data_IF_354583364198
#
_entry.id   IF_354583364198
#
_cell.length_a   1.000
_cell.length_b   1.000
_cell.length_c   1.000
_cell.angle_alpha   90.00
_cell.angle_beta   90.00
_cell.angle_gamma   90.00
#
_symmetry.space_group_name_H-M   'P 1'
#
loop_
_entity.id
_entity.type
_entity.pdbx_description
1 polymer ?
#
# COMPACT_ATOMS: atom_id res chain seq x y z
N UNK A 1 14.26 3.86 20.66
CA UNK A 1 15.39 4.12 19.18
C UNK A 1 14.65 5.16 19.05
N UNK A 2 14.99 6.32 19.47
CA UNK A 2 14.62 8.01 18.68
C UNK A 2 15.13 8.11 17.42
N UNK A 3 14.18 8.44 16.00
CA UNK A 3 14.77 8.68 15.14
C UNK A 3 14.78 10.56 15.43
N UNK A 4 16.21 10.60 15.65
CA UNK A 4 17.59 11.86 16.02
C UNK A 4 17.71 12.33 14.22
N UNK A 5 16.78 12.02 13.26
CA UNK A 5 17.01 12.73 12.05
C UNK A 5 15.79 13.37 12.14
N UNK A 6 15.87 14.60 11.39
CA UNK A 6 14.63 16.03 11.56
C UNK A 6 14.14 15.25 9.80
N UNK A 7 12.58 14.83 10.33
CA UNK A 7 11.98 14.78 8.98
C UNK A 7 12.37 15.72 7.82
N UNK A 8 12.51 15.09 6.78
CA UNK A 8 12.43 15.60 5.68
C UNK A 8 10.95 16.99 5.59
N UNK A 9 11.30 17.75 4.65
CA UNK A 9 10.39 19.26 4.38
C UNK A 9 9.46 18.36 3.86
N UNK A 10 8.25 18.50 4.19
CA UNK A 10 7.03 17.97 3.58
C UNK A 10 6.60 18.62 2.02
N UNK A 11 6.27 17.75 1.41
CA UNK A 11 6.05 17.74 -0.28
C UNK A 11 5.43 18.58 -0.03
N UNK A 12 3.89 18.10 0.59
CA UNK A 12 2.50 19.12 0.50
C UNK A 12 2.17 18.93 1.98
N UNK A 13 1.22 20.07 2.64
CA UNK A 13 0.91 20.17 3.78
C UNK A 13 -0.29 21.18 3.58
N UNK A 14 -1.26 21.52 4.49
CA UNK A 14 -2.57 21.83 4.58
C UNK A 14 -3.90 21.32 5.01
N UNK A 15 -5.16 22.25 5.12
CA UNK A 15 -6.16 21.43 5.80
C UNK A 15 -6.97 20.85 5.31
N UNK A 16 -7.57 19.67 5.19
CA UNK A 16 -8.10 18.90 4.68
C UNK A 16 -9.20 18.20 5.73
N UNK A 17 -10.65 18.03 5.27
CA UNK A 17 -11.17 17.32 6.27
C UNK A 17 -11.46 15.90 5.80
N UNK A 18 -11.47 15.51 6.80
CA UNK A 18 -11.39 14.00 6.74
C UNK A 18 -12.79 13.15 7.31
N UNK A 19 -13.36 12.11 6.94
CA UNK A 19 -14.45 11.13 7.37
C UNK A 19 -13.51 10.23 8.38
N UNK A 20 -14.12 10.11 9.67
CA UNK A 20 -13.70 8.80 10.28
C UNK A 20 -14.05 7.43 9.95
N UNK A 21 -13.47 7.07 10.74
CA UNK A 21 -14.00 5.25 10.38
C UNK A 21 -15.83 4.56 11.11
N UNK A 22 -15.35 4.98 12.46
CA UNK A 22 -16.93 5.06 13.55
C UNK A 22 -17.56 6.14 13.12
N UNK A 23 -17.19 7.38 12.79
CA UNK A 23 -18.24 8.60 12.96
C UNK A 23 -17.77 9.45 11.12
N UNK A 24 -19.37 9.14 10.65
CA UNK A 24 -18.83 9.36 9.29
C UNK A 24 -18.71 11.13 9.44
N UNK A 25 -18.85 12.24 10.15
CA UNK A 25 -18.87 13.09 9.94
C UNK A 25 -17.67 13.48 9.39
N UNK A 26 -17.22 14.29 8.33
CA UNK A 26 -16.24 15.26 8.30
C UNK A 26 -15.73 16.57 9.22
N UNK A 27 -14.62 15.96 10.16
CA UNK A 27 -13.20 16.93 10.50
C UNK A 27 -12.26 17.50 10.05
N UNK A 28 -12.14 18.82 9.92
CA UNK A 28 -10.61 19.66 10.33
C UNK A 28 -9.66 18.64 10.34
N UNK A 29 -8.45 18.30 9.58
CA UNK A 29 -7.59 17.95 10.26
C UNK A 29 -6.35 18.24 9.35
N UNK A 30 -5.03 19.04 10.05
CA UNK A 30 -3.97 19.22 9.19
C UNK A 30 -3.37 18.22 8.68
N UNK A 31 -2.86 18.23 7.25
CA UNK A 31 -2.23 16.90 6.60
C UNK A 31 -1.49 17.34 6.31
N UNK A 32 0.26 16.27 6.22
CA UNK A 32 1.31 16.89 5.82
C UNK A 32 1.82 15.43 4.92
N UNK A 33 2.21 15.43 3.97
CA UNK A 33 2.69 14.17 2.62
C UNK A 33 3.82 14.29 2.75
N UNK A 34 5.08 13.51 2.97
CA UNK A 34 6.55 13.10 3.13
C UNK A 34 6.94 12.20 1.90
N UNK A 35 7.88 12.31 1.02
CA UNK A 35 8.65 11.26 0.64
C UNK A 35 9.30 10.81 1.43
N UNK A 36 9.47 9.38 1.65
CA UNK A 36 10.29 8.29 2.10
C UNK A 36 11.29 7.94 1.35
N UNK A 37 12.38 7.48 1.52
CA UNK A 37 13.81 7.10 1.48
C UNK A 37 13.62 5.98 0.42
N UNK A 38 13.03 5.35 0.05
CA UNK A 38 12.24 3.93 -0.35
C UNK A 38 11.17 4.65 -1.41
N UNK A 39 11.40 5.59 -1.71
CA UNK A 39 10.50 6.22 -2.71
C UNK A 39 9.10 5.91 -2.51
N UNK A 40 8.89 6.00 -1.87
CA UNK A 40 7.17 6.17 -1.37
C UNK A 40 7.01 7.45 -0.56
N UNK A 41 5.32 7.31 -0.15
CA UNK A 41 4.89 8.82 0.48
C UNK A 41 4.26 8.56 1.73
N UNK A 42 3.93 8.79 2.80
CA UNK A 42 3.06 8.66 3.40
C UNK A 42 2.31 10.34 4.18
N UNK A 43 1.10 9.92 4.32
CA UNK A 43 0.21 11.45 4.27
C UNK A 43 0.48 10.81 6.00
N UNK A 44 0.78 12.06 6.63
CA UNK A 44 -0.03 11.82 7.90
C UNK A 44 -0.79 12.96 8.65
N UNK A 45 -1.69 12.73 9.27
CA UNK A 45 -2.81 13.99 9.54
C UNK A 45 -2.97 14.19 11.27
N UNK A 46 -2.98 15.31 11.48
CA UNK A 46 -2.67 16.17 13.05
C UNK A 46 -4.07 16.77 13.16
N UNK A 47 -4.26 17.35 14.38
CA UNK A 47 -5.34 17.86 15.16
C UNK A 47 -5.45 19.11 14.52
N UNK A 48 -4.00 20.06 14.52
CA UNK A 48 -4.10 20.98 14.11
C UNK A 48 -2.63 20.96 13.68
N UNK A 49 -2.16 22.75 12.93
CA UNK A 49 -0.76 22.59 12.27
C UNK A 49 0.08 22.79 13.61
N UNK A 50 -0.08 23.52 14.62
CA UNK A 50 0.72 23.08 15.50
C UNK A 50 1.43 21.96 15.99
N UNK A 51 0.48 20.83 16.52
CA UNK A 51 0.72 19.63 16.13
C UNK A 51 1.52 19.15 15.26
N UNK A 52 1.60 19.30 13.85
CA UNK A 52 2.37 18.93 12.41
C UNK A 52 3.24 19.24 13.06
N UNK A 53 3.60 21.00 13.34
CA UNK A 53 5.10 21.54 13.57
C UNK A 53 5.89 20.81 14.54
N UNK A 54 5.17 20.52 15.59
CA UNK A 54 6.08 19.65 16.45
C UNK A 54 6.67 18.44 16.01
N UNK A 55 6.30 17.78 15.46
CA UNK A 55 6.91 16.82 14.42
C UNK A 55 7.71 16.75 13.63
N UNK A 56 7.35 17.82 12.74
CA UNK A 56 8.44 18.19 11.47
C UNK A 56 9.47 18.64 12.09
N UNK A 57 9.60 19.93 13.53
CA UNK A 57 10.90 20.32 14.11
C UNK A 57 11.23 19.14 14.85
N UNK A 58 10.90 18.88 15.61
CA UNK A 58 11.06 18.38 16.98
C UNK A 58 10.93 17.15 16.86
N UNK A 59 10.70 15.86 16.11
CA UNK A 59 10.26 14.80 15.76
C UNK A 59 9.20 14.08 16.72
N UNK A 60 7.90 15.12 17.30
CA UNK A 60 7.45 14.77 18.29
C UNK A 60 6.67 13.88 17.44
N UNK A 61 6.14 12.75 18.11
CA UNK A 61 4.73 11.67 17.53
C UNK A 61 3.33 12.32 17.93
N UNK A 62 3.18 13.66 17.14
CA UNK A 62 1.82 13.55 17.55
C UNK A 62 0.62 13.80 16.88
N UNK A 63 0.99 12.94 15.60
CA UNK A 63 -0.21 12.76 14.49
C UNK A 63 -0.99 11.39 15.27
N UNK A 64 -2.18 11.67 14.24
CA UNK A 64 -3.41 10.94 15.04
C UNK A 64 -3.43 9.45 13.90
N UNK A 65 -2.71 9.70 13.14
CA UNK A 65 -2.57 8.18 12.05
C UNK A 65 -1.87 8.64 10.84
N UNK A 66 -1.41 7.74 9.78
CA UNK A 66 -1.20 8.15 8.63
C UNK A 66 -1.72 7.15 7.56
N UNK A 67 -1.62 7.75 6.37
CA UNK A 67 -2.25 6.70 5.02
C UNK A 67 -0.76 6.36 3.91
N UNK A 68 -0.14 5.05 4.17
CA UNK A 68 0.85 4.66 3.47
C UNK A 68 0.39 4.63 1.73
N UNK A 69 0.74 5.81 1.13
CA UNK A 69 0.02 5.99 -0.39
C UNK A 69 0.50 4.69 -1.13
N UNK A 70 1.92 4.10 -0.88
CA UNK A 70 2.22 3.02 -1.37
C UNK A 70 1.03 1.72 -0.91
N UNK A 71 0.15 1.68 0.04
CA UNK A 71 -0.71 1.06 0.25
C UNK A 71 -1.72 1.15 -0.83
N UNK A 72 -2.25 2.21 -1.33
CA UNK A 72 -3.38 2.52 -1.95
C UNK A 72 -3.25 1.85 -3.34
N UNK A 73 -4.41 1.05 -3.71
CA UNK A 73 -4.89 0.41 -4.65
C UNK A 73 -5.64 1.04 -5.82
N UNK A 74 -6.52 2.24 -5.21
CA UNK A 74 -7.12 2.73 -6.19
C UNK A 74 -7.32 4.44 -5.68
N UNK A 75 -7.33 5.35 -6.15
CA UNK A 75 -7.56 6.84 -5.77
C UNK A 75 -8.04 8.01 -6.71
N UNK A 76 -9.52 7.83 -6.36
CA UNK A 76 -10.42 9.08 -7.45
C UNK A 76 -10.91 9.96 -6.66
N UNK A 77 -11.48 10.76 -7.71
CA UNK A 77 -12.55 11.79 -7.14
C UNK A 77 -14.25 11.37 -7.12
N UNK A 78 -14.37 11.66 -6.00
CA UNK A 78 -16.01 11.15 -5.52
C UNK A 78 -16.60 12.25 -5.07
N UNK A 79 -18.23 11.78 -4.44
CA UNK A 79 -19.01 12.94 -4.08
C UNK A 79 -19.84 12.03 -2.91
N UNK A 80 -19.58 13.11 -1.66
CA UNK A 80 -20.21 12.45 -0.16
C UNK A 80 -21.08 13.07 -0.09
N UNK A 81 -22.18 12.85 0.24
CA UNK A 81 -23.26 13.28 1.35
C UNK A 81 -24.69 12.88 0.24
N UNK A 82 -25.73 12.43 1.34
CA UNK A 82 -26.92 12.63 1.16
C UNK A 82 -27.93 13.02 1.01
N UNK A 83 -27.82 14.27 1.22
CA UNK A 83 -28.91 15.27 1.31
C UNK A 83 -28.71 16.59 1.38
N UNK A 84 -27.75 17.24 1.73
CA UNK A 84 -27.84 19.24 1.78
C UNK A 84 -26.82 19.65 1.41
N UNK A 85 -25.59 18.98 0.46
CA UNK A 85 -24.68 19.45 0.19
C UNK A 85 -23.68 18.17 -0.36
N UNK A 86 -23.32 17.96 -1.82
CA UNK A 86 -22.44 17.62 -2.33
C UNK A 86 -20.93 18.00 -2.10
N UNK A 87 -20.35 17.21 -1.16
CA UNK A 87 -19.26 17.42 -0.98
C UNK A 87 -18.16 16.38 -1.70
N UNK A 88 -17.00 17.89 -2.50
CA UNK A 88 -15.65 16.65 -3.51
C UNK A 88 -15.17 16.34 -2.23
N UNK A 89 -14.91 14.82 -2.53
CA UNK A 89 -13.81 14.07 -1.77
C UNK A 89 -12.47 13.48 -2.66
N UNK A 90 -12.01 13.02 -2.60
CA UNK A 90 -10.93 12.19 -3.15
C UNK A 90 -11.12 10.89 -1.79
N UNK A 91 -11.46 9.66 -2.94
CA UNK A 91 -11.49 8.53 -2.12
C UNK A 91 -10.12 7.59 -2.23
N UNK A 92 -9.55 7.28 -1.20
CA UNK A 92 -8.29 6.76 -1.26
C UNK A 92 -8.61 5.23 -0.78
N UNK A 93 -8.28 3.95 -1.70
CA UNK A 93 -8.54 2.85 -0.94
C UNK A 93 -7.27 2.00 -0.57
N UNK A 94 -7.37 1.11 0.89
CA UNK A 94 -6.10 0.64 0.58
C UNK A 94 -7.14 -1.08 1.47
N UNK A 95 -5.62 -1.81 1.43
CA UNK A 95 -6.31 -2.98 1.42
C UNK A 95 -7.36 -3.23 3.19
N UNK A 96 -7.15 -2.30 4.08
CA UNK A 96 -7.66 -2.56 5.16
C UNK A 96 -8.87 -1.60 5.33
N UNK A 97 -8.70 -0.66 4.54
CA UNK A 97 -10.05 0.56 4.95
C UNK A 97 -10.20 1.57 3.52
N UNK A 98 -11.19 1.98 3.20
CA UNK A 98 -11.13 3.51 2.46
C UNK A 98 -11.32 4.77 3.19
N UNK A 99 -10.40 5.64 2.62
CA UNK A 99 -10.21 6.94 3.39
C UNK A 99 -11.34 8.10 2.37
N UNK A 100 -11.55 8.98 3.06
CA UNK A 100 -12.00 10.06 2.67
C UNK A 100 -11.77 11.22 2.74
N UNK A 101 -11.30 11.85 1.67
CA UNK A 101 -10.80 13.62 2.10
C UNK A 101 -11.23 14.64 1.28
N UNK A 102 -11.53 15.32 1.88
CA UNK A 102 -12.36 17.02 1.04
C UNK A 102 -11.32 18.02 1.31
N UNK A 103 -9.98 17.93 0.61
CA UNK A 103 -9.18 19.52 0.56
C UNK A 103 -10.16 20.91 0.12
N UNK A 104 -10.46 22.05 0.55
CA UNK A 104 -10.89 23.15 -0.12
C UNK A 104 -11.12 23.03 -1.42
N UNK A 105 -12.02 23.56 -2.06
CA UNK A 105 -12.09 23.30 -4.01
C UNK A 105 -10.81 23.81 -4.82
N UNK A 106 -10.25 25.16 -4.37
CA UNK A 106 -8.62 25.75 -4.75
C UNK A 106 -8.35 24.44 -4.86
N UNK A 107 -7.38 23.82 -3.44
CA UNK A 107 -6.18 22.85 -3.80
C UNK A 107 -6.82 20.95 -4.11
N UNK A 108 -8.28 21.01 -4.70
CA UNK A 108 -8.34 19.63 -4.37
C UNK A 108 -7.96 19.06 -5.85
N UNK A 109 -8.05 19.25 -6.90
CA UNK A 109 -7.69 18.87 -8.31
C UNK A 109 -5.64 18.96 -7.88
N UNK A 110 -5.22 19.43 -7.31
CA UNK A 110 -3.78 19.53 -6.29
C UNK A 110 -3.41 18.55 -5.82
N UNK A 111 -4.49 17.81 -4.49
CA UNK A 111 -3.99 17.08 -3.83
C UNK A 111 -4.65 16.02 -4.94
N UNK A 112 -5.32 15.46 -5.27
CA UNK A 112 -6.05 14.51 -6.40
C UNK A 112 -5.05 14.05 -7.03
N UNK A 113 -4.16 15.08 -7.91
CA UNK A 113 -3.13 14.98 -8.91
C UNK A 113 -2.03 14.31 -8.40
N UNK A 114 -1.50 14.86 -6.70
CA UNK A 114 -0.04 14.49 -6.57
C UNK A 114 -0.29 12.85 -6.17
N UNK A 115 -1.43 12.86 -4.94
CA UNK A 115 -1.83 11.35 -5.13
C UNK A 115 -1.90 10.13 -6.14
N UNK A 116 -2.11 10.38 -7.23
CA UNK A 116 -2.18 9.53 -8.18
C UNK A 116 -0.64 9.43 -8.88
N UNK A 117 -0.12 10.45 -8.91
CA UNK A 117 1.34 10.22 -9.44
C UNK A 117 1.98 9.80 -8.41
N UNK A 118 2.49 9.66 -7.46
CA UNK A 118 2.99 9.28 -6.01
C UNK A 118 2.26 7.44 -6.05
N UNK A 119 0.84 7.26 -6.57
CA UNK A 119 0.18 6.11 -6.43
C UNK A 119 1.13 4.98 -7.72
N UNK A 120 0.87 6.28 -8.74
CA UNK A 120 1.68 5.38 -9.91
C UNK A 120 3.08 5.54 -9.99
N UNK A 121 3.71 5.88 -9.71
CA UNK A 121 5.28 5.70 -9.49
C UNK A 121 5.56 4.56 -8.48
N UNK A 122 5.20 4.16 -7.65
CA UNK A 122 4.57 2.82 -6.82
C UNK A 122 4.35 1.75 -7.68
N UNK A 123 3.66 1.67 -8.82
CA UNK A 123 3.39 0.32 -9.80
C UNK A 123 4.44 0.04 -10.26
N UNK A 124 5.19 1.31 -10.96
CA UNK A 124 6.41 1.27 -12.03
C UNK A 124 7.95 0.87 -11.10
N UNK A 125 8.25 1.10 -9.91
CA UNK A 125 9.02 0.42 -9.07
C UNK A 125 8.68 -0.88 -8.84
N UNK A 126 7.66 -1.38 -8.81
CA UNK A 126 6.94 -2.62 -8.22
C UNK A 126 7.32 -3.29 -9.35
N UNK A 127 6.94 -2.70 -10.57
CA UNK A 127 6.92 -3.86 -11.84
C UNK A 127 8.55 -3.94 -12.41
N UNK A 128 9.26 -3.08 -11.97
CA UNK A 128 10.57 -3.03 -11.80
C UNK A 128 10.93 -4.44 -11.58
N UNK A 129 11.28 -4.29 -10.47
CA UNK A 129 11.51 -5.07 -8.89
C UNK A 129 11.21 -6.48 -9.43
N UNK A 130 9.83 -6.72 -9.68
CA UNK A 130 9.52 -8.14 -10.30
C UNK A 130 9.79 -8.67 -11.36
N UNK A 131 10.47 -7.25 -12.64
CA UNK A 131 10.97 -7.72 -13.70
C UNK A 131 12.29 -8.43 -13.33
N UNK A 132 12.90 -7.63 -12.60
CA UNK A 132 14.90 -7.90 -12.30
C UNK A 132 14.54 -9.04 -11.49
N UNK A 133 13.59 -9.63 -10.56
CA UNK A 133 13.75 -11.05 -10.05
C UNK A 133 13.00 -12.15 -10.89
N UNK A 134 12.44 -11.90 -11.66
CA UNK A 134 11.78 -12.71 -12.73
C UNK A 134 12.90 -12.84 -13.74
N UNK A 135 13.77 -11.97 -14.30
CA UNK A 135 15.06 -12.24 -15.09
C UNK A 135 16.27 -12.88 -14.25
N UNK A 136 16.10 -12.75 -12.51
CA UNK A 136 17.21 -13.45 -12.13
C UNK A 136 16.90 -14.70 -12.15
N UNK A 137 16.06 -14.77 -11.99
CA UNK A 137 15.38 -16.75 -11.58
C UNK A 137 15.57 -16.72 -13.26
N UNK A 138 14.79 -16.45 -14.26
CA UNK A 138 15.04 -17.21 -15.48
C UNK A 138 16.81 -17.44 -15.86
N UNK A 139 17.51 -16.63 -15.42
CA UNK A 139 18.58 -17.11 -15.30
C UNK A 139 19.11 -18.18 -14.70
N UNK A 140 18.95 -18.41 -13.67
CA UNK A 140 19.44 -19.75 -12.97
C UNK A 140 19.04 -20.61 -13.66
N UNK A 141 17.72 -20.57 -14.26
CA UNK A 141 17.08 -22.17 -14.95
C UNK A 141 17.64 -22.57 -15.92
N UNK A 142 18.49 -21.12 -16.63
CA UNK A 142 19.25 -21.52 -17.91
C UNK A 142 20.57 -22.02 -17.45
N UNK A 143 21.06 -21.44 -16.52
CA UNK A 143 22.51 -22.09 -15.93
C UNK A 143 22.52 -23.71 -15.46
N UNK A 144 21.73 -23.79 -14.89
CA UNK A 144 21.32 -25.28 -14.31
C UNK A 144 21.52 -26.12 -15.49
N UNK A 145 20.66 -26.21 -16.83
CA UNK A 145 20.30 -26.90 -17.45
C UNK A 145 21.44 -26.91 -18.52
N UNK A 146 22.40 -26.05 -18.37
CA UNK A 146 23.73 -26.07 -19.39
C UNK A 146 25.02 -27.22 -19.27
N UNK A 147 24.22 -28.05 -17.62
CA UNK A 147 25.62 -28.09 -16.68
C UNK A 147 25.01 -30.05 -16.76
N UNK A 148 24.10 -30.37 -17.30
CA UNK A 148 23.86 -31.81 -17.44
C UNK A 148 23.69 -32.43 -18.70
N UNK A 149 24.24 -31.87 -19.44
CA UNK A 149 24.38 -32.33 -20.72
C UNK A 149 25.58 -32.91 -21.08
N UNK A 150 26.00 -33.75 -20.02
CA UNK A 150 27.24 -35.07 -19.94
C UNK A 150 26.93 -35.99 -19.06
N UNK A 151 26.33 -37.35 -19.85
CA UNK A 151 26.63 -38.56 -18.96
C UNK A 151 25.51 -38.90 -18.94
N UNK A 152 24.18 -39.06 -19.54
CA UNK A 152 23.66 -40.34 -19.07
C UNK A 152 24.11 -41.50 -20.52
N UNK A 153 25.16 -42.17 -19.95
CA UNK A 153 25.66 -43.26 -20.65
C UNK A 153 24.22 -44.22 -21.06
N UNK A 154 24.76 -44.96 -22.00
CA UNK A 154 23.76 -46.36 -22.46
C UNK A 154 22.88 -46.92 -21.25
N UNK A 155 23.52 -47.10 -20.36
CA UNK A 155 22.84 -48.10 -18.72
C UNK A 155 22.03 -47.66 -18.24
N UNK A 156 21.21 -46.24 -18.28
CA UNK A 156 20.56 -45.95 -17.28
C UNK A 156 19.04 -46.43 -17.05
N UNK A 157 19.49 -47.43 -16.20
CA UNK A 157 18.30 -48.24 -15.61
C UNK A 157 17.31 -47.11 -14.66
N UNK A 158 16.00 -46.63 -15.10
CA UNK A 158 14.81 -46.07 -14.16
C UNK A 158 14.79 -46.61 -12.60
N UNK A 159 14.68 -46.08 -12.06
CA UNK A 159 14.52 -46.65 -10.86
C UNK A 159 12.95 -46.74 -10.66
N UNK A 160 12.49 -48.14 -10.69
CA UNK A 160 11.08 -48.35 -10.14
C UNK A 160 10.82 -47.68 -8.81
N UNK A 161 10.15 -46.42 -8.84
CA UNK A 161 9.61 -45.87 -7.54
C UNK A 161 7.80 -46.77 -8.01
N UNK A 162 7.94 -47.09 -6.55
CA UNK A 162 6.56 -47.89 -6.30
C UNK A 162 5.69 -46.46 -5.91
N UNK A 163 4.29 -46.10 -6.73
CA UNK A 163 3.20 -45.85 -6.64
C UNK A 163 2.37 -45.59 -5.34
N UNK A 164 3.22 -44.70 -4.23
CA UNK A 164 2.46 -44.66 -3.12
C UNK A 164 0.95 -43.63 -3.09
N UNK A 165 0.32 -44.51 -2.81
CA UNK A 165 -1.44 -44.37 -2.89
C UNK A 165 -1.44 -43.12 -1.77
N UNK A 166 -2.22 -41.78 -2.67
CA UNK A 166 -1.90 -40.79 -1.91
C UNK A 166 -3.83 -41.24 -1.08
N UNK A 167 -3.47 -40.87 -0.06
CA UNK A 167 -4.71 -40.97 1.09
C UNK A 167 -5.66 -39.80 0.75
N UNK A 168 -6.82 -40.20 0.69
CA UNK A 168 -8.34 -39.31 0.36
C UNK A 168 -7.97 -37.98 1.74
N UNK A 169 -8.23 -37.09 2.04
CA UNK A 169 -8.86 -36.50 2.36
C UNK A 169 -9.98 -35.81 2.64
N UNK A 170 -10.60 -36.61 3.92
CA UNK A 170 -12.08 -36.11 3.60
C UNK A 170 -12.79 -35.11 4.29
N UNK A 171 -13.54 -34.43 3.44
CA UNK A 171 -13.85 -33.12 3.87
C UNK A 171 -15.10 -33.50 4.97
N UNK A 172 -14.70 -32.44 6.72
CA UNK A 172 -15.62 -33.00 7.81
C UNK A 172 -16.58 -31.69 7.65
N UNK A 173 -17.66 -32.10 7.20
CA UNK A 173 -19.30 -30.77 6.89
C UNK A 173 -19.64 -31.20 8.68
N UNK A 174 -19.20 -29.90 9.39
CA UNK A 174 -19.39 -28.85 10.74
C UNK A 174 -20.62 -28.22 10.49
N UNK A 175 -21.49 -28.68 10.57
CA UNK A 175 -22.66 -28.16 10.97
C UNK A 175 -22.84 -27.14 12.38
N UNK A 176 -23.23 -25.82 12.38
CA UNK A 176 -23.67 -25.43 13.41
C UNK A 176 -25.15 -24.50 13.35
N UNK A 177 -25.90 -24.91 14.10
CA UNK A 177 -27.09 -24.44 14.09
C UNK A 177 -26.71 -23.55 15.73
N UNK A 178 -27.48 -22.36 15.98
CA UNK A 178 -27.31 -21.60 17.14
C UNK A 178 -28.33 -20.12 17.37
N UNK A 179 -29.36 -20.47 17.35
CA UNK A 179 -30.38 -19.45 17.60
C UNK A 179 -29.98 -17.90 17.39
#
# INVERSE_FOLDING_TARGET
>A
RSFRGLLPKPVKEGWVRKRGLANTAFKPRYVALFDNENGTSTLFYYVNEFAAQRMIDLGDMTHQGFILLGEVTHCEASTAGASSGELMTIELQTPTRTWFLSPDGAEFQLWLSLFRDRISTKDAITRQSAALEAAALGYERLSTLSRSSEEWGPDATLPATPLRARASTRLGLGSRLGR
#
